data_IF_052495129412
#
_entry.id   IF_052495129412
#
_cell.length_a   1.000
_cell.length_b   1.000
_cell.length_c   1.000
_cell.angle_alpha   90.00
_cell.angle_beta   90.00
_cell.angle_gamma   90.00
#
_symmetry.space_group_name_H-M   'P 1'
#
loop_
_entity.id
_entity.type
_entity.pdbx_description
1 polymer ?
#
# COMPACT_ATOMS: atom_id res chain seq x y z
N UNK A 1 -4.84 -15.10 24.35
CA UNK A 1 -5.48 -13.58 24.31
C UNK A 1 -4.66 -12.64 23.11
N UNK A 2 -4.32 -12.86 22.59
CA UNK A 2 -3.22 -11.63 21.86
C UNK A 2 -3.12 -10.94 20.72
N UNK A 3 -4.63 -11.23 20.58
CA UNK A 3 -5.14 -10.42 19.22
C UNK A 3 -5.80 -9.07 19.39
N UNK A 4 -5.59 -8.22 20.37
CA UNK A 4 -6.05 -7.00 20.70
C UNK A 4 -4.95 -6.16 21.10
N UNK A 5 -3.99 -6.43 20.70
CA UNK A 5 -2.64 -5.14 20.63
C UNK A 5 -2.20 -4.65 19.11
N UNK A 6 -1.96 -6.08 18.34
CA UNK A 6 -1.30 -5.79 17.08
C UNK A 6 -2.00 -4.75 15.81
N UNK A 7 -3.08 -4.54 15.88
CA UNK A 7 -3.92 -3.74 15.01
C UNK A 7 -3.81 -2.42 15.25
N UNK A 8 -3.33 -1.90 17.11
CA UNK A 8 -3.76 -0.71 17.76
C UNK A 8 -2.88 0.27 17.16
N UNK A 9 -3.29 1.37 16.41
CA UNK A 9 -3.35 2.72 15.86
C UNK A 9 -1.88 3.01 17.33
N UNK A 10 -0.78 3.46 17.07
CA UNK A 10 0.15 4.35 17.58
C UNK A 10 -0.99 5.87 17.87
N UNK A 11 -0.03 7.18 18.07
CA UNK A 11 -0.07 8.52 18.28
C UNK A 11 -0.50 9.35 17.32
N UNK A 12 0.40 8.52 16.14
CA UNK A 12 0.41 9.12 14.55
C UNK A 12 -0.59 7.69 13.56
N UNK A 13 -1.49 7.46 14.40
CA UNK A 13 -2.61 7.04 14.34
C UNK A 13 -1.84 5.36 13.42
N UNK A 14 -0.89 4.92 13.06
CA UNK A 14 -0.28 3.83 12.06
C UNK A 14 -0.17 2.86 13.57
N UNK A 15 -0.74 1.62 12.90
CA UNK A 15 -0.47 -0.05 13.23
C UNK A 15 1.47 -0.46 13.16
N UNK A 16 1.44 -1.29 13.75
CA UNK A 16 2.99 -1.87 13.53
C UNK A 16 2.70 -2.31 11.86
N UNK A 17 1.76 -2.75 11.20
CA UNK A 17 1.76 -3.13 9.97
C UNK A 17 1.96 -1.71 9.21
N UNK A 18 1.58 -0.76 9.22
CA UNK A 18 1.62 0.08 8.37
C UNK A 18 3.39 1.02 8.42
N UNK A 19 4.07 0.58 9.68
CA UNK A 19 5.34 1.10 9.76
C UNK A 19 6.12 0.08 8.78
N UNK A 20 5.64 -1.40 8.89
CA UNK A 20 6.92 -2.31 8.33
C UNK A 20 6.32 -2.21 6.59
N UNK A 21 4.88 -1.65 6.54
CA UNK A 21 4.72 -1.54 5.19
C UNK A 21 5.27 -0.01 4.82
N UNK A 22 5.42 0.80 5.31
CA UNK A 22 6.02 2.07 5.18
C UNK A 22 7.66 1.99 4.84
N UNK A 23 8.09 1.19 5.66
CA UNK A 23 9.90 1.04 5.89
C UNK A 23 10.43 0.41 5.01
N UNK A 24 9.49 -0.90 4.21
CA UNK A 24 9.59 -1.88 3.31
C UNK A 24 10.20 -2.80 3.96
N UNK A 25 9.95 -3.24 5.18
CA UNK A 25 10.14 -4.37 5.61
C UNK A 25 9.10 -5.54 5.32
N UNK A 26 9.85 -6.73 4.45
CA UNK A 26 8.96 -7.67 4.41
C UNK A 26 8.77 -8.63 5.48
N UNK A 27 10.18 -8.61 5.97
CA UNK A 27 10.19 -9.80 7.05
C UNK A 27 9.44 -9.20 8.35
N UNK A 28 8.98 -8.48 8.67
CA UNK A 28 7.96 -8.16 9.30
C UNK A 28 6.59 -7.54 9.18
N UNK A 29 6.90 -7.36 8.14
CA UNK A 29 4.88 -7.30 7.61
C UNK A 29 4.73 -8.93 7.11
N UNK A 30 5.44 -9.68 7.15
CA UNK A 30 4.99 -11.14 6.86
C UNK A 30 4.86 -12.07 8.57
N UNK A 31 5.67 -11.62 9.31
CA UNK A 31 5.29 -12.00 10.76
C UNK A 31 4.16 -11.27 11.41
N UNK A 32 3.56 -9.71 10.52
CA UNK A 32 2.76 -9.13 11.64
C UNK A 32 1.51 -10.08 10.62
N UNK A 33 1.50 -10.37 9.69
CA UNK A 33 0.52 -10.71 9.22
C UNK A 33 0.01 -12.61 9.64
N UNK A 34 1.10 -12.65 10.00
CA UNK A 34 1.41 -14.52 10.59
C UNK A 34 0.06 -14.29 11.97
N UNK A 35 0.61 -12.97 12.56
CA UNK A 35 0.25 -13.07 13.96
C UNK A 35 -1.48 -12.41 14.08
N UNK A 36 -1.78 -12.41 12.87
CA UNK A 36 -3.27 -11.88 12.70
C UNK A 36 -3.53 -10.33 12.55
N UNK A 37 -2.68 -9.40 12.00
CA UNK A 37 -2.80 -8.64 11.27
C UNK A 37 -3.71 -8.22 10.88
N UNK A 38 -4.34 -6.51 10.62
CA UNK A 38 -5.50 -6.94 10.08
C UNK A 38 -4.89 -6.08 8.30
N UNK A 39 -4.27 -6.71 7.44
CA UNK A 39 -3.96 -6.22 5.90
C UNK A 39 -4.91 -4.86 5.26
N UNK A 40 -5.84 -4.69 5.75
CA UNK A 40 -6.46 -3.64 5.07
C UNK A 40 -6.74 -2.79 6.65
N UNK A 41 -6.24 -2.51 7.56
CA UNK A 41 -6.52 -1.57 8.72
C UNK A 41 -6.46 0.00 7.88
N UNK A 42 -7.41 0.65 8.33
CA UNK A 42 -7.46 2.33 8.17
C UNK A 42 -5.88 2.78 8.92
N UNK A 43 -5.20 3.40 8.59
CA UNK A 43 -4.83 4.51 9.22
C UNK A 43 -5.70 5.99 9.19
N UNK A 44 -5.37 6.78 9.51
CA UNK A 44 -5.37 8.40 9.65
C UNK A 44 -4.97 8.89 8.57
N UNK A 45 -4.16 8.21 7.15
CA UNK A 45 -3.73 8.56 6.21
C UNK A 45 -4.18 7.34 5.16
N UNK A 46 -3.97 6.22 5.74
CA UNK A 46 -4.35 5.04 4.36
C UNK A 46 -4.28 3.64 5.14
N UNK A 47 -4.46 2.67 4.27
CA UNK A 47 -3.99 1.48 4.62
C UNK A 47 -2.86 1.57 4.58
N UNK A 48 -2.09 -0.40 5.13
CA UNK A 48 -0.54 -0.78 4.71
C UNK A 48 -0.38 -0.42 3.38
N UNK A 49 -1.62 -1.57 2.53
CA UNK A 49 -1.39 -1.07 1.21
C UNK A 49 -0.89 0.17 0.61
N UNK A 50 -1.67 1.41 0.95
CA UNK A 50 -1.23 2.92 0.38
C UNK A 50 0.05 2.90 0.95
N UNK A 51 0.82 2.62 2.42
CA UNK A 51 1.64 3.31 2.47
C UNK A 51 2.86 2.28 1.44
N UNK A 52 3.08 0.86 1.24
CA UNK A 52 3.58 0.43 0.66
C UNK A 52 3.49 0.43 -0.95
N UNK A 53 2.58 1.37 -1.50
CA UNK A 53 2.48 1.62 -2.81
C UNK A 53 3.11 3.13 -2.75
N UNK A 54 3.25 3.92 -1.95
CA UNK A 54 3.20 5.13 -1.69
C UNK A 54 4.98 5.41 -2.23
N UNK A 55 5.55 4.18 -1.16
CA UNK A 55 7.06 4.55 -1.49
C UNK A 55 7.46 3.51 -1.94
N UNK A 56 6.48 2.77 -3.16
CA UNK A 56 7.05 1.59 -4.20
C UNK A 56 7.64 0.37 -3.60
N UNK A 57 7.61 -0.01 -2.59
CA UNK A 57 7.83 -1.38 -2.29
C UNK A 57 6.72 -2.42 -2.85
N UNK A 58 7.29 -2.98 -3.73
CA UNK A 58 6.30 -3.76 -4.97
C UNK A 58 6.50 -5.52 -3.98
N UNK A 59 7.33 -5.81 -3.48
CA UNK A 59 7.64 -6.79 -2.56
C UNK A 59 6.33 -7.27 -1.34
N UNK A 60 6.31 -5.85 -0.65
CA UNK A 60 5.45 -5.93 0.64
C UNK A 60 3.94 -5.55 -0.37
N UNK A 61 3.96 -5.24 -1.43
CA UNK A 61 2.31 -4.97 -2.44
C UNK A 61 1.96 -6.48 -2.48
N UNK A 62 2.89 -7.23 -2.77
CA UNK A 62 2.54 -8.04 -3.33
C UNK A 62 2.20 -9.65 -1.94
N UNK A 63 3.02 -9.30 -1.23
CA UNK A 63 2.48 -9.98 -0.03
C UNK A 63 1.18 -9.52 0.84
N UNK A 64 0.65 -8.08 0.77
CA UNK A 64 -0.21 -7.79 0.97
C UNK A 64 -1.78 -8.05 -0.08
N UNK A 65 -1.40 -8.02 -0.76
CA UNK A 65 -2.35 -8.10 -2.12
C UNK A 65 -2.64 -10.14 -1.94
N UNK A 66 -1.34 -10.66 -1.67
CA UNK A 66 -1.92 -12.41 -1.60
C UNK A 66 -1.94 -12.42 -0.98
N UNK A 67 -2.36 -11.64 0.68
CA UNK A 67 -3.04 -11.86 1.63
C UNK A 67 -4.29 -11.37 2.13
N UNK A 68 -4.93 -10.57 0.75
CA UNK A 68 -6.61 -9.95 0.63
C UNK A 68 -6.67 -9.30 0.61
N UNK A 69 -5.89 -7.94 0.63
CA UNK A 69 -5.81 -6.60 0.82
C UNK A 69 -6.33 -5.90 -0.60
N UNK A 70 -7.36 -4.93 -0.54
CA UNK A 70 -8.21 -4.35 -0.85
C UNK A 70 -7.34 -3.09 -2.28
N UNK A 71 -6.92 -3.63 -2.96
CA UNK A 71 -6.44 -2.91 -3.56
C UNK A 71 -7.36 -1.48 -4.62
N UNK A 72 -8.11 -1.87 -4.50
CA UNK A 72 -9.15 -0.76 -4.45
C UNK A 72 -9.65 -0.18 -2.90
N UNK A 73 -9.40 -0.34 -2.41
CA UNK A 73 -9.80 0.64 -1.08
C UNK A 73 -9.21 1.96 -1.73
N UNK A 74 -9.74 3.33 -1.10
CA UNK A 74 -9.47 4.53 -1.00
C UNK A 74 -8.69 4.78 -0.07
N UNK A 75 -7.65 5.40 0.35
CA UNK A 75 -6.63 5.57 1.58
C UNK A 75 -7.31 6.96 1.66
N UNK A 76 -6.92 7.48 3.05
CA UNK A 76 -7.88 8.95 3.79
C UNK A 76 -8.24 10.16 3.11
N UNK A 77 -7.91 10.66 1.99
CA UNK A 77 -7.88 11.44 1.28
C UNK A 77 -9.05 11.30 -0.06
N UNK A 78 -9.35 9.61 0.11
CA UNK A 78 -10.03 9.06 -1.39
C UNK A 78 -9.29 8.67 -2.27
N UNK A 79 -8.20 9.04 -2.43
CA UNK A 79 -6.89 8.13 -3.99
C UNK A 79 -7.06 6.60 -3.76
N UNK A 80 -7.24 6.41 -4.84
CA UNK A 80 -6.92 4.75 -4.95
C UNK A 80 -5.50 4.59 -5.15
N UNK A 81 -5.33 3.34 -4.55
CA UNK A 81 -4.28 2.75 -4.38
C UNK A 81 -3.33 3.20 -6.52
N UNK A 82 -3.97 2.75 -7.26
CA UNK A 82 -3.08 3.29 -8.40
C UNK A 82 -3.57 4.51 -8.47
N UNK A 83 -4.19 5.35 -8.12
CA UNK A 83 -3.75 7.07 -8.48
C UNK A 83 -3.08 7.44 -7.98
N UNK A 84 -2.56 6.46 -6.68
CA UNK A 84 -1.49 7.23 -5.79
C UNK A 84 -0.21 6.70 -6.69
N UNK A 85 -0.15 5.56 -7.33
CA UNK A 85 1.27 5.08 -8.14
C UNK A 85 1.31 5.84 -9.24
N UNK A 86 0.24 6.18 -9.63
CA UNK A 86 0.27 6.80 -10.81
C UNK A 86 0.82 8.55 -11.33
N UNK A 87 0.37 9.28 -9.59
CA UNK A 87 0.58 10.32 -9.55
C UNK A 87 2.17 10.61 -8.89
N UNK A 88 2.71 9.28 -8.26
CA UNK A 88 4.18 9.35 -8.19
C UNK A 88 4.86 9.06 -9.30
N UNK A 89 4.47 8.20 -10.28
CA UNK A 89 5.51 7.98 -11.78
C UNK A 89 5.49 9.59 -12.47
N UNK A 90 4.47 10.26 -12.40
CA UNK A 90 4.23 11.78 -12.68
C UNK A 90 5.09 12.39 -12.80
N UNK A 91 5.32 12.27 -10.78
CA UNK A 91 6.03 13.10 -10.05
C UNK A 91 7.54 13.46 -10.13
N UNK A 92 8.14 12.16 -10.04
CA UNK A 92 9.75 11.52 -9.90
C UNK A 92 10.26 11.95 -11.33
N UNK A 93 11.26 12.28 -10.99
CA UNK A 93 12.25 12.47 -12.68
C UNK A 93 13.06 11.41 -12.65
N UNK A 94 13.89 11.15 -11.81
CA UNK A 94 14.61 9.75 -11.38
C UNK A 94 14.18 8.17 -12.21
N UNK A 95 15.27 7.89 -13.38
CA UNK A 95 14.27 6.91 -14.22
C UNK A 95 14.34 5.37 -13.46
N UNK A 96 15.20 4.72 -12.53
CA UNK A 96 15.09 3.86 -11.58
C UNK A 96 13.81 4.00 -10.80
N UNK A 97 13.49 5.38 -10.04
CA UNK A 97 12.18 5.28 -9.45
C UNK A 97 11.18 5.35 -10.08
N UNK A 98 11.37 6.14 -11.12
CA UNK A 98 9.70 5.44 -12.40
C UNK A 98 9.91 4.30 -12.93
N UNK A 99 10.99 3.73 -13.30
CA UNK A 99 10.73 2.09 -13.66
C UNK A 99 10.66 1.10 -12.25
N UNK A 100 10.69 1.65 -10.97
CA UNK A 100 10.15 0.64 -10.03
C UNK A 100 8.41 1.27 -9.91
N UNK A 101 8.21 2.19 -10.39
CA UNK A 101 6.06 3.01 -9.87
C UNK A 101 6.06 2.11 -11.23
N UNK A 102 6.00 1.84 -12.44
CA UNK A 102 5.75 1.41 -13.40
C UNK A 102 5.87 -0.29 -13.20
N UNK A 103 6.84 -0.87 -12.19
CA UNK A 103 5.92 -1.97 -12.38
C UNK A 103 5.25 -2.14 -11.00
N UNK A 104 5.10 -1.48 -10.08
CA UNK A 104 3.62 -0.91 -9.16
C UNK A 104 2.50 -0.89 -10.34
N UNK A 105 2.57 0.20 -10.71
CA UNK A 105 1.02 0.12 -12.10
C UNK A 105 1.05 -1.22 -12.67
N UNK A 106 1.76 -1.99 -12.70
CA UNK A 106 1.63 -2.91 -13.91
C UNK A 106 1.21 -4.39 -12.93
N UNK A 107 1.73 -4.22 -11.94
CA UNK A 107 1.21 -5.27 -10.55
C UNK A 107 0.17 -4.77 -10.41
N UNK A 108 -0.57 -3.55 -10.04
CA UNK A 108 -1.80 -3.34 -9.11
C UNK A 108 -2.69 -3.60 -10.43
N UNK A 109 -2.28 -2.93 -11.71
CA UNK A 109 -3.53 -3.46 -12.87
C UNK A 109 -3.81 -4.66 -12.76
N UNK A 110 -3.06 -5.69 -13.16
CA UNK A 110 -2.98 -7.00 -13.13
C UNK A 110 -3.58 -7.88 -12.03
N UNK A 111 -3.91 -6.96 -10.90
CA UNK A 111 -4.91 -7.43 -9.48
C UNK A 111 -5.87 -6.79 -9.91
N UNK A 112 -6.59 -6.01 -10.98
CA UNK A 112 -8.00 -5.54 -10.90
C UNK A 112 -8.32 -3.94 -10.58
N UNK A 113 -6.94 -3.20 -9.85
CA UNK A 113 -6.87 -2.15 -9.47
C UNK A 113 -7.58 -1.30 -10.72
N UNK A 114 -8.17 0.11 -10.03
CA UNK A 114 -9.08 0.94 -10.88
C UNK A 114 -8.52 2.36 -10.71
N UNK A 115 -8.82 2.94 -11.33
CA UNK A 115 -7.92 4.31 -11.45
C UNK A 115 -9.46 5.11 -11.15
N UNK A 116 -9.65 5.90 -10.03
CA UNK A 116 -10.76 7.18 -9.95
C UNK A 116 -10.29 7.85 -11.03
N UNK A 117 -9.05 8.23 -12.05
CA UNK A 117 -8.92 9.09 -13.24
C UNK A 117 -9.87 8.78 -14.38
N UNK A 118 -10.91 9.08 -14.20
CA UNK A 118 -11.42 9.05 -16.04
C UNK A 118 -10.65 9.64 -17.01
N UNK A 119 -9.17 10.14 -16.83
CA UNK A 119 -8.40 10.86 -17.47
C UNK A 119 -7.82 9.77 -18.58
N UNK A 120 -8.68 9.96 -19.56
CA UNK A 120 -8.66 9.09 -21.37
C UNK A 120 -7.17 9.93 -20.91
N UNK A 121 -6.07 9.27 -21.46
CA UNK A 121 -4.36 10.15 -21.78
C UNK A 121 -4.79 9.56 -23.23
N UNK A 122 -5.06 10.54 -24.04
CA UNK A 122 -4.97 10.35 -25.23
C UNK A 122 -3.28 10.87 -25.73
#
# INVERSE_FOLDING_TARGET
MERKEIDVLDRSGRSELHRAALNGNLEEAAALIAKGAKVDNLSSVGTPLYYAVDEGHLDIIKLLVEKGANVNQPNGIGDLPLDTALYNYNTVYDTEQKAMYMKVIDYLKSKGAKSSSTRIVF
#
